data_IF_363844540596
#
_entry.id   IF_363844540596
#
_cell.length_a   1.000
_cell.length_b   1.000
_cell.length_c   1.000
_cell.angle_alpha   90.00
_cell.angle_beta   90.00
_cell.angle_gamma   90.00
#
_symmetry.space_group_name_H-M   'P 1'
#
loop_
_entity.id
_entity.type
_entity.pdbx_description
1 polymer ?
#
# COMPACT_ATOMS: atom_id res chain seq x y z
N UNK A 1 7.67 -0.27 15.64
CA UNK A 1 7.11 -1.63 15.48
C UNK A 1 6.52 -1.26 13.59
N UNK A 2 6.30 -2.56 13.09
CA UNK A 2 5.87 -2.09 12.12
C UNK A 2 4.69 -3.75 11.38
N UNK A 3 3.78 -3.38 11.19
CA UNK A 3 3.17 -4.80 10.90
C UNK A 3 2.62 -4.11 9.05
N UNK A 4 3.04 -4.81 8.24
CA UNK A 4 3.07 -5.28 6.72
C UNK A 4 1.77 -6.08 6.10
N UNK A 5 0.96 -5.48 5.39
CA UNK A 5 -0.05 -6.40 4.95
C UNK A 5 0.08 -6.29 3.83
N UNK A 6 -0.23 -7.99 3.24
CA UNK A 6 -0.04 -8.04 2.10
C UNK A 6 -1.30 -8.84 1.49
N UNK A 7 -1.87 -8.83 0.56
CA UNK A 7 -2.89 -9.77 -0.12
C UNK A 7 -3.37 -8.99 -1.89
N UNK A 8 -4.21 -10.17 -2.29
CA UNK A 8 -4.53 -9.37 -3.42
C UNK A 8 -5.24 -8.01 -3.75
N UNK A 9 -5.25 -7.68 -4.87
CA UNK A 9 -6.44 -6.58 -5.13
C UNK A 9 -7.50 -7.16 -4.76
N UNK A 10 -8.54 -6.08 -4.10
CA UNK A 10 -9.84 -5.74 -3.45
C UNK A 10 -10.12 -7.12 -2.10
N UNK A 11 -8.96 -7.24 -1.63
CA UNK A 11 -9.14 -8.19 -0.67
C UNK A 11 -8.81 -7.80 0.97
N UNK A 12 -8.63 -6.40 1.07
CA UNK A 12 -9.67 -5.61 2.07
C UNK A 12 -8.07 -4.66 2.68
N UNK A 13 -7.08 -5.14 1.95
CA UNK A 13 -6.18 -5.13 2.77
C UNK A 13 -6.21 -3.10 3.64
N UNK A 14 -6.40 -2.27 2.82
CA UNK A 14 -6.78 -0.87 3.25
C UNK A 14 -7.91 -0.94 4.82
N UNK A 15 -8.93 -1.91 4.17
CA UNK A 15 -9.84 -2.07 5.33
C UNK A 15 -9.34 -2.77 6.60
N UNK A 16 -8.31 -3.27 6.54
CA UNK A 16 -7.84 -4.21 7.63
C UNK A 16 -6.73 -3.23 8.71
N UNK A 17 -5.96 -2.54 7.50
CA UNK A 17 -5.30 -1.57 8.01
C UNK A 17 -5.52 -0.08 9.37
N UNK A 18 -7.40 0.05 8.76
CA UNK A 18 -8.38 0.91 9.70
C UNK A 18 -8.49 0.28 10.63
N UNK A 19 -8.79 -1.03 10.41
CA UNK A 19 -9.35 -1.65 11.68
C UNK A 19 -8.29 -2.30 12.60
N UNK A 20 -6.64 -2.11 12.40
CA UNK A 20 -6.02 -2.70 13.26
C UNK A 20 -5.51 -1.53 14.03
N UNK A 21 -5.75 -0.20 13.57
CA UNK A 21 -6.15 1.70 14.26
C UNK A 21 -7.08 1.29 15.38
N UNK A 22 -8.23 0.70 14.96
CA UNK A 22 -9.40 0.63 15.56
C UNK A 22 -9.61 -0.34 16.58
N UNK A 23 -8.76 -1.58 16.74
CA UNK A 23 -8.80 -2.44 17.71
C UNK A 23 -7.95 -2.22 18.97
N UNK A 24 -6.95 -1.32 18.17
CA UNK A 24 -5.80 -0.72 19.02
C UNK A 24 -6.46 0.44 19.72
N UNK A 25 -7.55 0.79 19.73
CA UNK A 25 -8.36 2.53 20.42
C UNK A 25 -8.80 1.36 21.65
N UNK A 26 -8.83 1.99 22.91
CA UNK A 26 -9.93 1.77 24.02
C UNK A 26 -11.37 1.89 23.85
N UNK A 27 -11.67 2.41 23.05
CA UNK A 27 -13.05 2.84 22.56
C UNK A 27 -13.72 3.65 21.38
N UNK A 28 -14.37 3.17 20.75
CA UNK A 28 -15.48 3.96 19.72
C UNK A 28 -16.21 4.57 20.73
N UNK A 29 -15.97 6.35 19.69
CA UNK A 29 -16.70 7.03 20.12
C UNK A 29 -18.20 6.71 20.01
N UNK A 30 -18.91 7.14 20.97
CA UNK A 30 -20.19 6.90 21.51
C UNK A 30 -21.32 8.12 20.22
N UNK A 31 -22.28 6.80 19.28
CA UNK A 31 -23.19 6.91 18.25
C UNK A 31 -22.36 6.47 17.01
N UNK A 32 -21.31 6.27 16.85
CA UNK A 32 -20.38 5.27 15.79
C UNK A 32 -20.37 3.66 16.22
N UNK A 33 -20.31 3.16 14.61
CA UNK A 33 -19.66 1.43 14.64
C UNK A 33 -18.83 1.59 13.77
N UNK A 34 -18.42 0.15 13.93
CA UNK A 34 -17.29 -0.18 13.16
C UNK A 34 -17.57 0.11 11.57
N UNK A 35 -18.28 0.51 10.94
CA UNK A 35 -18.94 0.45 9.64
C UNK A 35 -18.72 2.06 9.33
N UNK A 36 -19.60 3.04 10.13
CA UNK A 36 -19.64 4.42 10.08
C UNK A 36 -17.75 4.77 10.01
N UNK A 37 -17.41 4.17 10.85
CA UNK A 37 -15.77 4.47 11.40
C UNK A 37 -14.49 4.04 9.69
N UNK A 38 -14.77 3.37 9.17
CA UNK A 38 -14.16 2.68 8.15
C UNK A 38 -14.86 3.44 6.96
N UNK A 39 -16.06 3.63 6.45
CA UNK A 39 -16.45 4.30 5.38
C UNK A 39 -16.42 5.40 5.41
N UNK A 40 -16.09 6.29 6.76
CA UNK A 40 -15.64 7.64 6.82
C UNK A 40 -14.40 8.05 7.31
N UNK A 41 -13.49 7.52 7.15
CA UNK A 41 -12.28 7.12 7.43
C UNK A 41 -11.28 8.73 7.66
N UNK A 42 -11.85 9.13 6.11
CA UNK A 42 -10.66 10.42 6.10
C UNK A 42 -11.09 11.55 7.19
N UNK A 43 -12.44 11.54 7.59
CA UNK A 43 -13.11 12.15 8.85
C UNK A 43 -12.75 11.47 10.30
N UNK A 44 -12.02 10.27 10.43
CA UNK A 44 -11.68 9.50 11.50
C UNK A 44 -10.19 9.47 11.52
N UNK A 45 -9.35 9.45 10.39
CA UNK A 45 -8.14 8.82 10.19
C UNK A 45 -7.43 10.06 11.80
N UNK A 46 -7.17 11.01 11.66
CA UNK A 46 -6.54 12.23 12.85
C UNK A 46 -6.59 11.16 14.41
N UNK A 47 -7.94 10.98 14.54
CA UNK A 47 -8.33 10.39 15.75
C UNK A 47 -8.20 9.18 16.41
N UNK A 48 -8.20 8.37 15.13
CA UNK A 48 -7.62 6.82 15.25
C UNK A 48 -6.07 6.97 15.35
N UNK A 49 -5.35 7.60 14.75
CA UNK A 49 -3.64 7.46 14.90
C UNK A 49 -3.65 8.27 15.92
N UNK A 50 -4.14 9.16 16.29
CA UNK A 50 -3.70 9.65 17.92
C UNK A 50 -3.78 8.54 19.12
N UNK A 51 -5.01 8.31 18.81
CA UNK A 51 -5.80 6.70 19.91
C UNK A 51 -5.36 6.01 19.73
N UNK A 52 -4.73 5.45 18.70
CA UNK A 52 -4.54 4.08 18.31
C UNK A 52 -2.82 4.34 18.58
N UNK A 53 -1.96 5.09 18.23
CA UNK A 53 -0.91 5.44 17.92
C UNK A 53 0.09 4.80 16.79
N UNK A 54 -1.00 4.29 16.04
CA UNK A 54 -0.47 3.68 14.26
C UNK A 54 -0.71 4.75 13.29
N UNK A 55 -0.13 4.43 12.57
CA UNK A 55 0.35 5.65 11.47
C UNK A 55 -0.27 4.49 10.08
N UNK A 56 -1.27 4.61 9.59
CA UNK A 56 -1.12 3.60 7.91
C UNK A 56 -0.23 4.69 6.82
N UNK A 57 1.07 3.64 6.53
CA UNK A 57 2.14 4.43 5.76
C UNK A 57 1.75 3.60 4.52
N UNK A 58 2.11 3.91 3.00
CA UNK A 58 2.25 3.00 2.17
C UNK A 58 3.74 3.40 1.41
N UNK A 59 4.18 2.07 0.89
CA UNK A 59 5.43 2.01 0.03
C UNK A 59 5.19 3.06 -1.08
N UNK A 60 3.69 3.10 -1.67
CA UNK A 60 4.16 3.78 -3.27
C UNK A 60 3.30 5.33 -2.62
N UNK A 61 3.37 5.39 -1.49
CA UNK A 61 3.19 7.00 -1.23
C UNK A 61 4.30 7.90 -1.92
N UNK A 62 5.60 7.98 -1.27
CA UNK A 62 6.82 8.62 -2.11
C UNK A 62 6.60 8.58 -3.46
N UNK A 63 5.83 7.97 -4.65
CA UNK A 63 6.11 7.76 -5.52
C UNK A 63 4.76 8.80 -6.08
N UNK A 64 3.72 8.69 -5.53
CA UNK A 64 2.53 9.66 -5.36
C UNK A 64 2.82 11.56 -5.38
N UNK A 65 4.10 11.17 -4.38
CA UNK A 65 4.70 13.10 -4.49
C UNK A 65 5.03 13.10 -5.47
N UNK A 66 6.66 12.28 -5.77
CA UNK A 66 7.13 12.53 -6.88
C UNK A 66 5.81 12.86 -8.53
N UNK A 67 5.07 11.57 -8.39
CA UNK A 67 4.05 11.78 -9.59
C UNK A 67 3.54 13.18 -9.47
N UNK A 68 2.84 13.83 -8.28
CA UNK A 68 2.62 14.94 -8.61
C UNK A 68 2.95 16.34 -8.96
N UNK A 69 5.02 15.84 -7.92
CA UNK A 69 5.61 17.09 -8.66
C UNK A 69 5.79 17.25 -9.88
N UNK A 70 6.01 16.38 -10.64
CA UNK A 70 6.00 15.60 -12.48
C UNK A 70 5.35 16.21 -13.13
N UNK A 71 4.10 16.48 -12.51
CA UNK A 71 2.64 16.56 -13.35
C UNK A 71 1.74 17.65 -13.23
N UNK A 72 2.08 18.64 -11.71
CA UNK A 72 1.10 19.46 -10.71
C UNK A 72 -0.25 18.74 -10.55
N UNK A 73 -0.62 17.52 -10.72
CA UNK A 73 -1.69 17.00 -10.31
C UNK A 73 -1.61 16.54 -8.72
N UNK A 74 -2.41 16.86 -7.92
CA UNK A 74 -2.31 16.61 -6.40
C UNK A 74 -2.50 14.74 -6.00
N UNK A 75 -1.62 14.88 -4.89
CA UNK A 75 -1.66 13.41 -4.73
C UNK A 75 -3.03 12.65 -4.46
N UNK A 76 -4.06 13.67 -3.63
CA UNK A 76 -5.31 12.58 -3.66
C UNK A 76 -5.69 12.37 -4.93
N UNK A 77 -5.83 12.91 -5.87
CA UNK A 77 -6.25 12.28 -7.61
C UNK A 77 -5.69 10.78 -7.49
N UNK A 78 -4.39 11.00 -7.15
CA UNK A 78 -3.47 9.19 -7.31
C UNK A 78 -4.08 8.05 -6.36
N UNK A 79 -4.87 8.71 -5.78
CA UNK A 79 -6.06 7.45 -4.99
C UNK A 79 -6.93 7.03 -5.84
N UNK A 80 -7.61 8.03 -5.96
CA UNK A 80 -9.17 7.52 -7.59
C UNK A 80 -8.85 6.43 -8.45
N UNK A 81 -9.56 5.54 -8.23
CA UNK A 81 -9.44 4.41 -9.16
C UNK A 81 -9.98 4.61 -10.20
N UNK A 82 -10.70 5.70 -10.68
CA UNK A 82 -11.49 5.94 -11.99
C UNK A 82 -10.35 6.75 -12.68
N UNK A 83 -10.11 7.75 -11.99
CA UNK A 83 -8.97 8.66 -12.29
C UNK A 83 -7.21 8.15 -13.11
N UNK A 84 -7.27 6.69 -12.54
CA UNK A 84 -5.85 5.79 -12.98
C UNK A 84 -6.30 5.60 -14.28
N UNK A 85 -7.60 5.52 -14.53
CA UNK A 85 -7.61 4.95 -16.10
C UNK A 85 -8.29 6.05 -16.59
N UNK A 86 -7.99 7.29 -16.79
CA UNK A 86 -7.85 8.30 -17.29
C UNK A 86 -6.33 8.69 -18.22
N UNK A 87 -6.45 9.51 -19.22
CA UNK A 87 -5.23 9.91 -20.00
C UNK A 87 -4.32 11.06 -19.40
N UNK A 88 -3.53 11.13 -18.93
CA UNK A 88 -2.54 12.13 -18.42
C UNK A 88 -2.83 13.84 -18.93
N UNK A 89 -2.65 13.67 -20.45
CA UNK A 89 -2.98 14.64 -21.39
C UNK A 89 -1.66 14.75 -22.98
N UNK A 90 -1.89 15.60 -23.70
CA UNK A 90 -0.81 14.74 -25.04
C UNK A 90 0.63 15.20 -25.14
N UNK A 91 1.28 16.19 -23.86
CA UNK A 91 2.21 15.84 -23.42
C UNK A 91 2.76 14.26 -22.79
N UNK A 92 2.07 13.46 -22.23
CA UNK A 92 2.90 12.29 -21.86
C UNK A 92 2.38 11.08 -22.79
N UNK A 93 2.16 11.84 -24.27
CA UNK A 93 1.87 10.80 -25.75
C UNK A 93 3.65 9.70 -25.68
N UNK A 94 3.45 8.47 -25.65
CA UNK A 94 4.67 7.92 -25.90
C UNK A 94 4.67 7.34 -26.97
N UNK A 95 6.09 7.19 -28.10
CA UNK A 95 5.94 6.65 -29.11
C UNK A 95 6.46 5.18 -28.73
N UNK A 96 5.43 4.01 -29.09
CA UNK A 96 6.11 2.83 -29.44
C UNK A 96 5.42 1.87 -30.95
N UNK A 97 6.51 1.46 -31.10
CA UNK A 97 7.11 0.71 -32.30
C UNK A 97 5.49 -0.06 -32.44
N UNK A 98 5.24 0.65 -33.74
CA UNK A 98 3.48 -0.73 -34.48
C UNK A 98 4.62 -1.75 -34.67
N UNK A 99 3.61 -3.00 -33.56
CA UNK A 99 4.12 -4.36 -33.81
C UNK A 99 2.91 -4.99 -34.67
N UNK A 100 2.87 -4.69 -35.89
CA UNK A 100 2.07 -5.18 -37.15
C UNK A 100 2.60 -6.56 -37.68
N UNK A 101 2.27 -8.02 -37.57
CA UNK A 101 2.78 -9.54 -37.94
C UNK A 101 2.14 -9.06 -39.70
N UNK A 102 1.94 -7.78 -39.84
CA UNK A 102 1.40 -7.34 -41.42
C UNK A 102 2.65 -6.81 -42.55
N UNK A 103 2.99 -7.77 -43.24
CA UNK A 103 4.23 -7.82 -44.13
C UNK A 103 4.25 -6.53 -44.72
N UNK A 104 3.14 -5.72 -44.55
CA UNK A 104 3.28 -4.15 -45.86
C UNK A 104 3.58 -3.07 -44.97
N UNK A 105 4.01 -3.08 -43.61
CA UNK A 105 4.07 -2.20 -42.43
C UNK A 105 5.15 -1.78 -42.71
N UNK A 106 5.95 -0.27 -42.74
CA UNK A 106 7.50 -0.31 -42.80
C UNK A 106 7.81 -0.41 -41.34
N UNK A 107 8.87 -1.38 -41.09
CA UNK A 107 9.82 -1.63 -39.79
C UNK A 107 9.98 -0.62 -38.84
N UNK A 108 9.60 0.94 -39.43
CA UNK A 108 9.61 1.86 -38.47
C UNK A 108 8.39 2.81 -38.49
N UNK A 109 7.43 2.54 -38.19
CA UNK A 109 6.05 3.20 -37.65
C UNK A 109 6.13 3.36 -36.60
N UNK A 110 5.74 4.67 -36.03
CA UNK A 110 5.48 4.46 -34.45
C UNK A 110 4.14 4.91 -34.04
N UNK A 111 3.67 4.33 -33.17
CA UNK A 111 1.91 4.92 -32.59
C UNK A 111 2.11 5.56 -31.31
N UNK A 112 1.44 6.87 -31.50
CA UNK A 112 1.40 7.89 -30.89
C UNK A 112 0.43 7.13 -29.26
N UNK A 113 0.79 6.53 -28.41
CA UNK A 113 0.22 5.62 -27.49
C UNK A 113 -0.31 6.92 -26.13
N UNK A 114 -1.56 7.35 -26.00
CA UNK A 114 -1.61 8.28 -24.77
C UNK A 114 -1.50 7.34 -23.22
N UNK A 115 -0.49 8.18 -22.91
CA UNK A 115 -0.05 7.37 -21.47
C UNK A 115 -1.34 7.85 -20.76
N UNK A 116 -1.81 6.56 -19.65
CA UNK A 116 -2.76 7.01 -18.63
C UNK A 116 -1.90 7.15 -17.29
N UNK A 117 -2.70 7.54 -16.26
CA UNK A 117 -1.89 7.93 -14.92
C UNK A 117 -1.62 6.71 -14.59
N UNK A 118 -2.29 5.42 -14.81
CA UNK A 118 -2.03 4.16 -14.34
C UNK A 118 -0.73 3.55 -14.48
N UNK A 119 -0.07 3.54 -16.14
CA UNK A 119 0.53 3.19 -16.77
C UNK A 119 2.16 4.31 -16.27
N UNK A 120 1.66 5.36 -15.91
CA UNK A 120 2.63 6.93 -16.06
C UNK A 120 3.42 6.36 -14.29
N UNK A 121 2.54 5.80 -13.35
CA UNK A 121 3.03 5.53 -12.35
C UNK A 121 3.51 3.90 -11.94
N UNK A 122 3.38 3.30 -12.98
CA UNK A 122 4.10 2.07 -13.08
C UNK A 122 4.73 2.22 -13.77
N UNK A 123 5.31 2.92 -14.72
CA UNK A 123 6.51 2.64 -15.71
C UNK A 123 7.69 3.76 -14.28
N UNK A 124 6.92 4.90 -13.86
CA UNK A 124 8.00 5.65 -13.02
C UNK A 124 8.45 5.07 -11.77
N UNK A 125 7.22 3.95 -10.86
CA UNK A 125 7.55 3.28 -10.00
C UNK A 125 8.01 2.25 -10.01
N UNK A 126 8.05 1.16 -11.27
CA UNK A 126 8.57 0.32 -11.78
C UNK A 126 9.97 0.19 -12.66
N UNK A 127 9.43 0.86 -13.65
CA UNK A 127 10.64 0.78 -14.79
C UNK A 127 11.76 2.09 -14.53
N UNK A 128 11.55 3.17 -13.82
CA UNK A 128 12.24 4.06 -13.34
C UNK A 128 12.88 4.02 -12.51
N UNK A 129 11.85 3.80 -11.56
CA UNK A 129 12.94 4.29 -10.22
C UNK A 129 13.02 2.75 -9.46
N UNK A 130 12.45 1.73 -9.72
CA UNK A 130 12.77 0.11 -8.82
C UNK A 130 13.79 -0.06 -9.81
N UNK A 131 13.52 -0.37 -11.05
CA UNK A 131 14.68 -1.12 -11.97
C UNK A 131 15.59 -0.41 -12.52
N UNK A 132 15.41 0.72 -12.77
CA UNK A 132 16.67 2.05 -13.44
C UNK A 132 17.21 2.57 -12.46
N UNK A 133 16.73 2.92 -11.39
CA UNK A 133 17.44 3.51 -10.39
C UNK A 133 18.32 2.46 -9.07
N UNK A 134 17.39 1.73 -8.44
CA UNK A 134 17.60 0.57 -7.73
C UNK A 134 16.22 -0.32 -6.97
N UNK A 135 16.43 -1.18 -6.90
CA UNK A 135 15.51 -1.88 -6.70
C UNK A 135 14.88 -2.09 -4.76
N UNK A 136 15.43 -1.36 -4.42
CA UNK A 136 15.07 -1.20 -2.66
C UNK A 136 14.63 0.72 -2.50
N UNK A 137 14.45 0.85 -3.91
CA UNK A 137 13.99 2.62 -3.80
C UNK A 137 12.96 2.75 -3.05
N UNK A 138 12.30 2.21 -3.07
CA UNK A 138 10.64 2.59 -2.21
C UNK A 138 10.90 1.97 -0.65
N UNK A 139 11.94 1.24 -0.56
CA UNK A 139 11.99 0.45 1.03
C UNK A 139 12.82 1.54 1.48
N UNK A 140 14.00 1.91 0.72
CA UNK A 140 15.06 3.08 1.04
C UNK A 140 14.50 4.45 1.67
N UNK A 141 13.29 4.57 0.60
CA UNK A 141 12.43 6.05 0.66
C UNK A 141 11.87 6.16 2.13
N UNK A 142 10.45 5.02 2.25
CA UNK A 142 10.02 5.07 3.27
C UNK A 142 10.33 4.51 4.73
N UNK A 143 11.76 3.68 4.61
CA UNK A 143 12.57 3.11 5.83
C UNK A 143 13.04 4.61 6.45
N UNK A 144 13.75 5.86 5.40
CA UNK A 144 14.57 6.66 5.79
C UNK A 144 13.89 7.59 6.56
N UNK A 145 12.05 7.60 6.65
CA UNK A 145 11.22 8.26 7.12
C UNK A 145 11.02 7.24 9.16
N UNK A 146 11.78 5.96 9.33
CA UNK A 146 11.23 5.11 10.59
C UNK A 146 12.78 5.78 11.47
N UNK A 147 12.10 6.67 12.33
CA UNK A 147 13.05 7.24 12.86
C UNK A 147 12.72 6.93 14.49
N UNK A 148 13.55 6.37 15.24
CA UNK A 148 13.34 6.36 16.75
C UNK A 148 13.86 7.44 17.61
N UNK A 149 12.79 7.97 18.33
CA UNK A 149 12.57 9.22 19.36
C UNK A 149 13.35 9.15 20.24
N UNK A 150 14.32 9.45 20.72
CA UNK A 150 15.09 8.96 22.30
C UNK A 150 14.67 10.42 23.38
N UNK A 151 14.21 9.90 24.11
CA UNK A 151 13.63 10.47 25.42
C UNK A 151 14.53 10.09 26.69
N UNK A 152 15.25 11.66 26.74
CA UNK A 152 16.44 11.67 27.98
C UNK A 152 15.83 11.70 29.13
N UNK A 153 14.53 11.70 30.03
CA UNK A 153 14.05 11.50 30.73
C UNK A 153 13.83 9.47 31.19
N UNK A 154 13.51 9.41 29.89
CA UNK A 154 13.26 7.83 30.36
C UNK A 154 14.55 6.82 30.30
N UNK A 155 15.60 7.61 29.29
CA UNK A 155 16.70 7.02 28.94
C UNK A 155 16.24 5.93 28.13
N UNK A 156 15.55 6.26 27.12
CA UNK A 156 14.49 4.71 26.05
C UNK A 156 14.57 5.49 24.83
N UNK A 157 14.51 4.82 23.46
CA UNK A 157 14.28 4.80 22.26
C UNK A 157 12.57 4.36 22.08
N UNK A 158 11.77 5.56 21.44
CA UNK A 158 10.60 4.99 21.05
C UNK A 158 10.26 5.29 19.60
N UNK A 159 10.28 3.93 19.40
CA UNK A 159 9.78 4.36 17.62
C UNK A 159 7.98 3.94 17.19
N UNK A 160 8.22 4.59 16.04
CA UNK A 160 6.55 5.00 15.48
C UNK A 160 6.11 3.79 15.14
N UNK A 161 4.54 3.65 15.53
CA UNK A 161 3.98 2.22 15.29
C UNK A 161 3.49 2.45 13.79
N UNK A 162 3.81 1.40 12.58
CA UNK A 162 3.35 1.75 11.55
C UNK A 162 2.36 0.54 10.98
N UNK A 163 1.50 0.86 10.18
CA UNK A 163 0.72 -0.18 8.99
C UNK A 163 0.98 0.25 7.52
N UNK A 164 1.56 -1.22 6.78
CA UNK A 164 2.10 -0.87 5.65
C UNK A 164 0.83 -1.59 4.95
N UNK A 165 -0.11 -0.68 4.21
CA UNK A 165 -1.05 -2.14 3.50
C UNK A 165 -1.11 -2.01 2.10
N UNK A 166 0.08 -2.06 1.59
CA UNK A 166 0.71 -2.08 0.34
C UNK A 166 1.66 -3.10 -0.22
N UNK A 167 1.78 -3.68 1.32
CA UNK A 167 3.42 -4.22 0.98
C UNK A 167 3.37 -5.87 0.32
N UNK A 168 3.98 -6.19 -1.09
CA UNK A 168 3.86 -6.88 -2.54
C UNK A 168 5.43 -7.29 -2.42
N UNK A 169 6.00 -7.29 -2.38
CA UNK A 169 7.58 -7.40 -2.49
C UNK A 169 8.64 -8.47 -1.35
N UNK A 170 9.39 -9.05 -1.40
CA UNK A 170 9.99 -9.71 -0.61
C UNK A 170 11.07 -8.85 -0.15
N UNK A 171 11.83 -7.75 -0.58
CA UNK A 171 12.53 -6.80 -0.36
C UNK A 171 11.62 -5.58 1.07
N UNK A 172 10.68 -5.45 0.30
CA UNK A 172 9.49 -4.69 1.06
C UNK A 172 9.32 -5.82 2.35
N UNK A 173 8.56 -6.76 2.37
CA UNK A 173 8.39 -7.76 3.49
C UNK A 173 9.98 -7.73 4.57
N UNK A 174 10.89 -8.10 3.82
CA UNK A 174 12.34 -8.60 4.68
C UNK A 174 12.65 -7.02 5.18
N UNK A 175 12.60 -6.09 5.05
CA UNK A 175 12.70 -4.52 5.51
C UNK A 175 11.73 -4.52 7.10
N UNK A 176 10.58 -5.19 6.78
CA UNK A 176 9.56 -4.90 7.83
C UNK A 176 10.41 -5.99 9.13
N UNK A 177 10.61 -7.19 8.52
CA UNK A 177 10.91 -7.83 9.37
C UNK A 177 12.28 -7.78 10.46
N UNK A 178 13.27 -6.88 9.12
CA UNK A 178 14.65 -5.96 9.45
C UNK A 178 14.21 -5.26 11.03
N UNK A 179 13.34 -4.69 10.59
CA UNK A 179 12.60 -3.46 11.55
C UNK A 179 11.96 -4.21 12.85
N UNK A 180 11.78 -5.58 12.94
CA UNK A 180 11.59 -6.13 14.13
C UNK A 180 9.76 -6.46 13.71
N UNK A 181 9.18 -6.38 12.89
CA UNK A 181 8.03 -6.19 12.21
C UNK A 181 7.47 -7.64 12.30
N UNK A 182 6.19 -7.64 11.58
CA UNK A 182 5.46 -8.57 11.51
C UNK A 182 4.84 -8.44 10.05
N UNK A 183 5.00 -9.23 9.30
CA UNK A 183 3.96 -9.91 7.97
C UNK A 183 2.57 -10.23 8.15
N UNK A 184 1.65 -9.80 7.49
CA UNK A 184 0.34 -10.22 7.77
C UNK A 184 -0.15 -10.93 6.20
N UNK A 185 -0.81 -11.76 5.93
CA UNK A 185 -1.50 -11.86 4.36
C UNK A 185 -3.10 -11.90 4.69
N UNK A 186 -3.39 -11.07 4.17
CA UNK A 186 -5.19 -11.12 4.10
C UNK A 186 -5.61 -11.94 2.93
N UNK A 187 -6.72 -12.66 2.68
CA UNK A 187 -7.01 -13.80 1.57
C UNK A 187 -8.68 -13.24 1.83
N UNK A 188 -9.18 -13.26 0.78
CA UNK A 188 -10.94 -12.85 0.66
C UNK A 188 -11.64 -14.22 -0.31
N UNK A 189 -12.38 -14.88 0.19
CA UNK A 189 -13.05 -15.77 -0.52
C UNK A 189 -13.29 -15.36 -2.43
N UNK A 190 -13.14 -16.18 -2.70
CA UNK A 190 -13.63 -15.61 -5.12
C UNK A 190 -12.50 -14.73 -5.11
N UNK A 191 -11.34 -14.23 -4.34
CA UNK A 191 -10.36 -12.93 -5.05
C UNK A 191 -9.06 -13.81 -5.37
N UNK A 192 -8.90 -14.14 -6.04
CA UNK A 192 -7.56 -14.49 -7.07
C UNK A 192 -6.43 -12.80 -7.23
N UNK A 193 -5.46 -13.17 -7.90
CA UNK A 193 -4.56 -12.86 -9.07
C UNK A 193 -5.19 -12.59 -10.02
N UNK A 194 -5.46 -11.45 -10.16
CA UNK A 194 -6.27 -10.74 -11.24
C UNK A 194 -5.26 -10.81 -12.67
N UNK A 195 -4.28 -10.46 -12.42
CA UNK A 195 -3.05 -10.79 -13.08
C UNK A 195 -1.87 -11.51 -12.74
N UNK A 196 -1.04 -11.83 -13.69
CA UNK A 196 0.12 -12.62 -13.47
C UNK A 196 1.63 -11.54 -12.99
N UNK A 197 1.14 -10.34 -12.73
CA UNK A 197 1.84 -9.17 -12.56
C UNK A 197 2.82 -9.44 -11.46
N UNK A 198 4.31 -9.39 -11.57
CA UNK A 198 4.63 -9.74 -9.87
C UNK A 198 4.13 -8.68 -8.82
N UNK A 199 3.96 -7.41 -8.93
CA UNK A 199 3.75 -6.91 -7.80
C UNK A 199 2.15 -7.56 -6.96
N UNK A 200 1.69 -8.68 -8.03
CA UNK A 200 0.35 -9.39 -6.98
C UNK A 200 0.84 -10.63 -6.49
N UNK A 201 2.02 -11.07 -6.84
CA UNK A 201 2.22 -12.47 -7.04
C UNK A 201 3.50 -12.65 -6.20
N UNK A 202 4.56 -11.75 -5.86
CA UNK A 202 5.97 -12.09 -5.57
C UNK A 202 6.01 -12.55 -4.15
N UNK A 203 5.05 -12.35 -3.27
CA UNK A 203 4.98 -12.61 -1.97
C UNK A 203 3.59 -14.41 -1.74
N UNK A 204 3.63 -14.99 -2.92
CA UNK A 204 3.02 -15.97 -2.71
C UNK A 204 3.49 -17.54 -2.08
N UNK A 205 4.70 -17.02 -2.13
CA UNK A 205 5.64 -18.32 -1.40
C UNK A 205 6.20 -17.51 -0.31
N UNK A 206 5.94 -16.40 0.37
CA UNK A 206 6.24 -15.93 1.74
C UNK A 206 6.03 -16.46 2.84
N UNK A 207 7.05 -16.60 3.60
CA UNK A 207 6.00 -17.32 4.94
C UNK A 207 5.43 -16.02 5.79
N UNK A 208 4.52 -15.98 6.06
CA UNK A 208 3.23 -15.18 6.97
C UNK A 208 3.48 -15.29 7.93
N UNK A 209 3.65 -14.07 8.89
CA UNK A 209 3.78 -14.60 10.72
C UNK A 209 2.33 -14.99 10.74
N UNK A 210 1.79 -14.15 9.80
CA UNK A 210 0.09 -14.61 10.10
C UNK A 210 -0.77 -14.72 8.75
N UNK A 211 -1.98 -15.11 8.91
CA UNK A 211 -3.26 -15.14 8.08
C UNK A 211 -4.45 -14.73 8.76
N UNK A 212 -5.05 -13.96 7.99
CA UNK A 212 -6.84 -13.42 8.40
C UNK A 212 -7.31 -13.40 7.05
N UNK A 213 -8.75 -14.75 7.47
CA UNK A 213 -9.14 -14.55 6.16
C UNK A 213 -10.45 -13.77 6.43
N UNK A 214 -10.73 -12.82 4.82
CA UNK A 214 -11.89 -11.67 5.17
C UNK A 214 -13.06 -12.41 4.37
N UNK A 215 -13.66 -13.25 4.84
CA UNK A 215 -15.08 -13.94 4.12
C UNK A 215 -16.42 -13.66 4.80
N UNK A 216 -16.34 -12.83 5.96
CA UNK A 216 -17.28 -12.15 6.80
C UNK A 216 -17.72 -10.85 6.67
N UNK A 217 -18.39 -10.53 7.62
CA UNK A 217 -18.77 -9.05 7.79
C UNK A 217 -17.42 -8.52 8.54
N UNK A 218 -17.28 -6.67 8.80
CA UNK A 218 -16.44 -5.79 9.46
C UNK A 218 -16.45 -6.13 11.00
N UNK A 219 -17.44 -6.74 11.51
CA UNK A 219 -16.93 -6.80 12.69
C UNK A 219 -16.46 -7.72 13.52
N UNK A 220 -16.81 -9.25 12.62
CA UNK A 220 -16.09 -10.33 12.43
C UNK A 220 -13.97 -10.34 12.08
N UNK A 221 -14.14 -9.26 10.92
CA UNK A 221 -13.09 -8.93 11.07
C UNK A 221 -12.20 -8.10 11.62
N UNK A 222 -12.87 -7.12 12.73
CA UNK A 222 -12.74 -6.64 14.09
C UNK A 222 -11.73 -7.44 14.60
N UNK A 223 -13.12 -8.15 15.14
CA UNK A 223 -12.65 -9.34 16.20
C UNK A 223 -11.13 -10.03 15.96
N UNK A 224 -11.28 -10.85 14.28
CA UNK A 224 -10.17 -11.45 13.82
C UNK A 224 -8.97 -10.56 14.06
N UNK A 225 -8.87 -9.09 13.93
CA UNK A 225 -7.80 -8.36 13.90
C UNK A 225 -6.84 -8.10 15.20
N UNK A 226 -8.27 -8.31 15.85
CA UNK A 226 -8.17 -7.91 17.90
C UNK A 226 -7.14 -8.77 18.37
N UNK A 227 -7.84 -10.11 18.23
CA UNK A 227 -7.00 -11.39 18.22
C UNK A 227 -6.18 -11.41 17.81
N UNK A 228 -5.37 -11.20 16.77
CA UNK A 228 -4.17 -11.17 16.12
C UNK A 228 -3.15 -10.20 16.87
N UNK A 229 -3.56 -8.95 17.24
CA UNK A 229 -2.65 -8.22 17.76
C UNK A 229 -2.30 -8.75 19.52
N UNK A 230 -3.46 -9.10 19.87
CA UNK A 230 -3.51 -9.55 21.30
C UNK A 230 -2.65 -10.69 21.41
N UNK A 231 -2.39 -11.54 20.69
CA UNK A 231 -1.67 -12.85 20.73
C UNK A 231 -0.13 -12.16 20.50
N UNK A 232 -0.08 -10.76 19.40
CA UNK A 232 1.14 -10.19 19.60
C UNK A 232 1.91 -9.25 20.36
N UNK A 233 0.87 -9.21 21.80
CA UNK A 233 1.30 -8.40 22.63
C UNK A 233 1.49 -6.87 22.14
N UNK A 234 0.63 -6.40 20.69
CA UNK A 234 0.54 -5.29 20.58
C UNK A 234 -0.71 -4.26 21.29
N UNK A 235 -1.26 -5.13 21.97
CA UNK A 235 -2.37 -3.99 22.57
C UNK A 235 -3.30 -5.45 24.00
#
# INVERSE_FOLDING_TARGET
>A
MIIGINGYSGTGKDTVGKLIQLAATDTIPEGYDVYDIVDNYPDHQWWLEEKSGWEIKKWAGKLKTIASLLTGISVEKFEDQEFKKTNLGPEWTIQEPYNSNAPWVADNEVLEVPMTVRDFLQKLGTDGLRTGLHENTWVNALMADYEGTYDLDTDRTTWPKWIITDTRFPNEAQAIKNAGGIVIRIDRPGVTAVNAHPSETALDNWKFDHKIMNGSDLTSLLFSVGNLLRKEDLI
#
